data_IF_432026500912
#
_entry.id   IF_432026500912
#
_cell.length_a   1.000
_cell.length_b   1.000
_cell.length_c   1.000
_cell.angle_alpha   90.00
_cell.angle_beta   90.00
_cell.angle_gamma   90.00
#
_symmetry.space_group_name_H-M   'P 1'
#
loop_
_entity.id
_entity.type
_entity.pdbx_description
1 polymer ?
#
# COMPACT_ATOMS: atom_id res chain seq x y z
N UNK A 1 -13.04 3.48 -0.01
CA UNK A 1 -12.27 2.31 0.70
C UNK A 1 -12.62 1.31 -0.32
N UNK A 2 -13.96 1.35 -0.64
CA UNK A 2 -14.46 0.12 -1.34
C UNK A 2 -13.40 -0.12 -3.16
N UNK A 3 -13.14 1.49 -3.57
CA UNK A 3 -12.33 1.28 -4.96
C UNK A 3 -11.20 0.99 -4.55
N UNK A 4 -10.17 1.40 -3.37
CA UNK A 4 -9.00 1.12 -3.40
C UNK A 4 -9.29 -0.81 -2.73
N UNK A 5 -10.42 -1.16 -1.81
CA UNK A 5 -10.15 -3.01 -2.41
C UNK A 5 -10.32 -3.84 -3.64
N UNK A 6 -11.04 -2.84 -4.25
CA UNK A 6 -11.35 -3.16 -5.66
C UNK A 6 -9.99 -3.08 -6.31
N UNK A 7 -9.61 -2.25 -6.71
CA UNK A 7 -7.98 -2.33 -7.14
C UNK A 7 -7.27 -2.85 -6.54
N UNK A 8 -7.16 -3.39 -5.23
CA UNK A 8 -6.35 -4.34 -4.57
C UNK A 8 -6.52 -5.86 -4.92
N UNK A 9 -7.45 -5.86 -5.37
CA UNK A 9 -8.16 -7.32 -5.66
C UNK A 9 -7.59 -7.58 -6.68
N UNK A 10 -7.77 -7.24 -8.13
CA UNK A 10 -7.48 -6.38 -9.84
C UNK A 10 -5.84 -7.30 -9.40
N UNK A 11 -4.65 -6.38 -8.71
CA UNK A 11 -3.89 -6.21 -8.88
C UNK A 11 -3.07 -7.78 -8.13
N UNK A 12 -3.47 -8.35 -7.65
CA UNK A 12 -3.44 -9.52 -6.73
C UNK A 12 -3.92 -11.03 -7.66
N UNK A 13 -4.15 -10.82 -8.53
CA UNK A 13 -4.68 -11.97 -9.60
C UNK A 13 -3.27 -12.43 -9.80
N UNK A 14 -2.56 -12.27 -10.35
CA UNK A 14 -0.80 -12.24 -10.25
C UNK A 14 0.05 -13.14 -8.81
N UNK A 15 -0.85 -12.78 -7.93
CA UNK A 15 -0.33 -13.09 -6.41
C UNK A 15 1.03 -12.88 -6.40
N UNK A 16 1.88 -12.05 -7.01
CA UNK A 16 3.35 -11.96 -7.08
C UNK A 16 3.23 -10.78 -5.53
N UNK A 17 2.03 -9.41 -5.53
CA UNK A 17 1.74 -8.51 -5.03
C UNK A 17 0.77 -8.26 -3.85
N UNK A 18 1.52 -8.08 -2.69
CA UNK A 18 0.21 -7.90 -1.01
C UNK A 18 0.13 -6.24 -0.81
N UNK A 19 -0.91 -5.45 -0.53
CA UNK A 19 -1.33 -4.70 -0.34
C UNK A 19 -2.14 -3.87 0.64
N UNK A 20 -1.65 -3.64 1.91
CA UNK A 20 -1.73 -3.41 3.17
C UNK A 20 -2.46 -2.02 3.51
N UNK A 21 -3.42 -1.66 4.12
CA UNK A 21 -4.00 -0.47 4.53
C UNK A 21 -3.01 -0.25 5.81
N UNK A 22 -2.20 0.91 6.05
CA UNK A 22 -2.08 1.07 7.61
C UNK A 22 -1.98 2.78 8.26
N UNK A 23 -1.88 3.14 8.98
CA UNK A 23 -1.50 4.41 9.55
C UNK A 23 -2.99 4.80 9.93
N UNK A 24 -3.56 6.00 9.99
CA UNK A 24 -5.06 6.58 10.70
C UNK A 24 -6.17 5.72 10.15
N UNK A 25 -6.41 5.79 8.76
CA UNK A 25 -7.10 5.00 8.31
C UNK A 25 -7.34 3.60 8.81
N UNK A 26 -6.27 2.82 9.10
CA UNK A 26 -6.50 1.49 9.24
C UNK A 26 -6.78 1.39 10.61
N UNK A 27 -6.45 2.16 11.25
CA UNK A 27 -6.93 2.52 12.93
C UNK A 27 -8.36 2.99 13.55
N UNK A 28 -8.86 3.18 12.49
CA UNK A 28 -10.26 3.95 12.77
C UNK A 28 -10.55 5.39 13.29
N UNK A 29 -9.38 6.58 13.11
CA UNK A 29 -8.52 7.59 13.66
C UNK A 29 -8.70 8.63 12.89
N UNK A 30 -9.27 8.42 11.48
CA UNK A 30 -9.15 9.28 10.57
C UNK A 30 -9.92 10.18 10.72
N UNK A 31 -9.89 11.39 9.98
CA UNK A 31 -10.56 12.14 10.29
C UNK A 31 -10.51 12.86 8.54
N UNK A 32 -11.52 13.62 7.50
CA UNK A 32 -11.95 13.45 5.94
C UNK A 32 -10.51 13.87 5.36
N UNK A 33 -9.72 14.53 5.83
CA UNK A 33 -8.63 14.94 5.08
C UNK A 33 -7.09 14.43 5.51
N UNK A 34 -7.57 12.86 6.11
CA UNK A 34 -6.62 11.66 6.36
C UNK A 34 -6.21 11.42 5.11
N UNK A 35 -4.80 10.80 4.85
CA UNK A 35 -4.54 10.22 3.50
C UNK A 35 -4.87 8.71 3.63
N UNK A 36 -4.77 7.69 2.58
CA UNK A 36 -4.76 6.57 2.46
C UNK A 36 -3.63 5.91 2.60
N UNK A 37 -3.04 5.55 3.40
CA UNK A 37 -1.84 5.25 3.72
C UNK A 37 -1.77 3.85 3.64
N UNK A 38 -1.03 3.22 1.76
CA UNK A 38 -0.54 2.40 1.35
C UNK A 38 0.77 1.33 1.39
N UNK A 39 1.05 0.16 2.37
CA UNK A 39 2.26 -1.16 1.89
C UNK A 39 1.92 -1.68 0.73
N UNK A 40 2.85 -1.68 -0.57
CA UNK A 40 2.60 -2.61 -1.57
C UNK A 40 4.36 -3.51 -1.21
N UNK A 41 4.15 -4.79 -0.97
CA UNK A 41 4.47 -5.74 -0.79
C UNK A 41 4.99 -6.60 -2.27
N UNK A 42 6.00 -6.36 -2.59
CA UNK A 42 6.60 -7.19 -4.01
C UNK A 42 7.15 -8.44 -4.00
N UNK A 43 7.01 -9.44 -4.85
CA UNK A 43 8.31 -10.67 -4.92
C UNK A 43 9.73 -9.83 -5.42
N UNK A 44 10.88 -10.48 -4.94
CA UNK A 44 11.96 -10.17 -5.21
C UNK A 44 11.97 -10.60 -6.37
N UNK A 45 12.95 -9.60 -7.11
CA UNK A 45 13.27 -9.94 -8.57
C UNK A 45 12.03 -8.85 -9.26
N UNK A 46 11.97 -8.67 -8.90
CA UNK A 46 10.39 -7.46 -9.96
C UNK A 46 11.65 -6.06 -10.36
N UNK A 47 11.39 -5.81 -11.34
CA UNK A 47 11.62 -4.41 -11.70
C UNK A 47 11.05 -3.01 -10.92
N UNK A 48 11.73 -2.23 -9.88
CA UNK A 48 10.89 -1.51 -8.93
C UNK A 48 10.30 -0.48 -9.67
N UNK A 49 10.86 -0.05 -10.66
CA UNK A 49 10.79 1.14 -11.71
C UNK A 49 9.47 0.68 -12.77
N UNK A 50 9.39 -0.44 -13.33
CA UNK A 50 8.02 -1.18 -13.55
C UNK A 50 6.76 -1.53 -12.30
N UNK A 51 7.49 -2.20 -11.65
CA UNK A 51 6.60 -2.29 -10.31
C UNK A 51 5.48 -1.32 -9.40
N UNK A 52 6.66 -0.17 -9.70
CA UNK A 52 5.55 0.92 -8.78
C UNK A 52 4.96 1.98 -10.05
N UNK A 53 5.20 1.88 -10.98
CA UNK A 53 4.18 1.86 -12.18
C UNK A 53 2.65 1.35 -12.22
N UNK A 54 3.01 -0.02 -12.62
CA UNK A 54 2.11 -0.92 -12.35
C UNK A 54 0.90 -1.24 -11.09
N UNK A 55 1.62 -1.32 -9.87
CA UNK A 55 1.11 -1.49 -8.93
C UNK A 55 0.58 -0.61 -7.78
N UNK A 56 1.71 0.53 -7.58
CA UNK A 56 1.70 2.15 -6.89
C UNK A 56 0.56 2.97 -7.44
N UNK A 57 1.22 3.41 -8.84
CA UNK A 57 0.52 4.09 -9.72
C UNK A 57 -0.71 4.40 -9.54
N UNK A 58 -1.69 3.10 -9.72
CA UNK A 58 -2.82 3.44 -9.98
C UNK A 58 -3.57 3.58 -8.99
N UNK A 59 -2.99 3.26 -7.74
CA UNK A 59 -3.79 3.92 -6.42
C UNK A 59 -3.85 5.71 -6.63
N UNK A 60 -2.26 6.07 -6.71
CA UNK A 60 -2.44 7.53 -6.61
C UNK A 60 -3.49 8.02 -8.46
N UNK A 61 -3.83 7.66 -8.82
CA UNK A 61 -4.39 7.55 -10.22
C UNK A 61 -5.90 7.65 -9.59
N UNK A 62 -6.27 6.70 -8.87
CA UNK A 62 -7.73 6.37 -8.39
C UNK A 62 -8.19 7.66 -7.32
N UNK A 63 -6.86 7.79 -6.50
CA UNK A 63 -7.14 8.90 -5.45
C UNK A 63 -7.49 10.39 -6.20
N UNK A 64 -7.14 10.42 -7.25
CA UNK A 64 -7.23 12.02 -7.88
C UNK A 64 -8.45 12.18 -8.70
N UNK A 65 -8.72 11.05 -8.77
CA UNK A 65 -10.68 10.63 -9.09
C UNK A 65 -11.64 10.69 -8.19
N UNK A 66 -11.81 10.17 -7.40
CA UNK A 66 -12.27 10.23 -5.93
C UNK A 66 -12.10 12.03 -4.88
N UNK A 67 -10.78 12.48 -5.30
CA UNK A 67 -10.89 13.80 -4.51
C UNK A 67 -10.24 13.35 -3.43
N UNK A 68 -9.42 11.90 -2.86
CA UNK A 68 -8.76 11.44 -1.77
C UNK A 68 -7.22 11.43 -1.96
N UNK A 69 -6.62 11.77 -1.03
CA UNK A 69 -5.07 11.35 -1.33
C UNK A 69 -4.64 10.04 -0.66
N UNK A 70 -4.00 9.39 -1.72
CA UNK A 70 -3.57 7.79 -1.64
C UNK A 70 -2.39 7.83 -2.03
N UNK A 71 -1.35 7.46 -0.67
CA UNK A 71 -0.18 7.12 -0.41
C UNK A 71 1.01 6.29 -0.93
N UNK A 72 0.80 5.78 -1.74
CA UNK A 72 1.62 4.30 -1.92
C UNK A 72 3.02 4.25 -1.97
N UNK A 73 3.80 3.46 -0.71
CA UNK A 73 4.61 2.81 -0.67
C UNK A 73 5.05 1.38 -1.18
N UNK A 74 5.99 1.20 -1.77
CA UNK A 74 6.81 0.09 -2.38
C UNK A 74 7.35 -0.65 -1.81
N UNK A 75 7.79 -1.49 -1.40
CA UNK A 75 8.80 -2.17 -1.66
C UNK A 75 9.41 -4.03 -1.98
N UNK A 76 10.15 -4.37 -2.22
CA UNK A 76 10.11 -5.92 -2.35
C UNK A 76 9.96 -6.31 -0.99
N UNK A 77 10.09 -8.14 -1.32
CA UNK A 77 9.97 -8.98 0.08
C UNK A 77 11.48 -8.29 0.94
N UNK A 78 12.46 -8.55 0.46
CA UNK A 78 13.72 -7.92 1.46
C UNK A 78 13.91 -7.19 1.40
N UNK A 79 13.48 -6.04 0.92
CA UNK A 79 13.47 -4.86 1.22
C UNK A 79 12.79 -4.55 2.81
N UNK A 80 11.54 -4.65 2.81
CA UNK A 80 10.60 -5.10 3.87
C UNK A 80 11.49 -5.42 5.15
N UNK A 81 11.57 -6.74 5.14
CA UNK A 81 11.93 -7.25 6.03
C UNK A 81 13.10 -6.19 6.62
N UNK A 82 14.36 -6.12 5.39
CA UNK A 82 15.60 -5.11 6.02
C UNK A 82 14.70 -3.93 6.63
N UNK A 83 13.58 -3.66 7.22
CA UNK A 83 13.29 -2.20 7.92
C UNK A 83 12.97 -2.94 9.06
N UNK A 84 12.94 -4.14 9.15
CA UNK A 84 12.32 -4.60 10.78
C UNK A 84 12.58 -4.02 11.96
N UNK A 85 13.44 -3.26 11.91
CA UNK A 85 14.13 -2.67 12.96
C UNK A 85 13.93 -1.02 13.40
N UNK A 86 13.24 -0.62 12.27
CA UNK A 86 12.53 0.87 12.05
C UNK A 86 11.46 1.13 12.82
N UNK A 87 11.08 2.22 13.45
CA UNK A 87 9.81 2.68 13.79
C UNK A 87 8.81 2.60 12.63
N UNK A 88 9.06 2.96 11.30
CA UNK A 88 7.80 2.70 10.51
C UNK A 88 7.71 1.39 10.11
N UNK A 89 8.13 0.35 10.42
CA UNK A 89 8.03 -1.40 10.30
C UNK A 89 7.13 -1.63 11.37
N UNK A 90 7.54 -0.84 12.97
CA UNK A 90 6.86 -1.97 13.86
C UNK A 90 5.31 -1.03 13.95
N UNK A 91 5.30 0.41 13.33
CA UNK A 91 4.07 0.80 13.35
C UNK A 91 2.94 0.07 12.29
N UNK A 92 3.25 0.29 11.31
CA UNK A 92 2.48 -0.77 10.24
C UNK A 92 2.70 -1.99 10.46
N UNK A 93 3.38 -2.83 11.12
CA UNK A 93 3.20 -4.24 11.51
C UNK A 93 1.92 -4.15 12.86
N UNK A 94 1.75 -2.82 13.47
CA UNK A 94 0.73 -2.89 14.12
C UNK A 94 -0.64 -2.62 14.04
N UNK A 95 -0.67 -1.86 12.60
CA UNK A 95 -1.97 -1.12 11.85
C UNK A 95 -2.36 -1.90 11.05
N UNK A 96 -1.40 -2.68 10.40
CA UNK A 96 -1.46 -3.55 8.79
C UNK A 96 -2.90 -4.07 8.69
N UNK A 97 -3.45 -3.81 7.73
CA UNK A 97 -4.71 -4.49 7.39
C UNK A 97 -4.50 -4.82 5.52
N UNK A 98 -4.56 -6.55 5.75
CA UNK A 98 -4.27 -7.24 4.32
C UNK A 98 -5.42 -6.88 3.64
N UNK A 99 -5.36 -5.96 2.49
CA UNK A 99 -6.23 -5.55 1.66
C UNK A 99 -6.69 -7.08 0.03
#
# INVERSE_FOLDING_TARGET
>A
MTAIRDLAKELFVDSKVSVYLYGSRARGEAVNSSDWDLLIVAEDGVDIENAFEKYAYPFTEIGWKLGEQITPVLYTKSEWAAEEHTAFYMNVQNDAILL
#
